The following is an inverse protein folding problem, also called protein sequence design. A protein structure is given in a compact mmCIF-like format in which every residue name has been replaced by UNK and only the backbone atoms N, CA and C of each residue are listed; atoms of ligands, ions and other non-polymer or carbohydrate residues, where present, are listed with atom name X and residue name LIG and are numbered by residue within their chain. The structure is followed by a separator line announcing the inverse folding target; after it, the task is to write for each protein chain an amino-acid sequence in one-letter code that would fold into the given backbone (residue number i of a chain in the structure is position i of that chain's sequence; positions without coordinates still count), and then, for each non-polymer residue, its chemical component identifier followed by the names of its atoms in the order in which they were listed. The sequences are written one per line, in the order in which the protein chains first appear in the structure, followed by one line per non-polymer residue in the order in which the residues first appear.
data_IF_393203251531
#
_entry.id   IF_393203251531
#
_cell.length_a   1.000
_cell.length_b   1.000
_cell.length_c   1.000
_cell.angle_alpha   90.00
_cell.angle_beta   90.00
_cell.angle_gamma   90.00
#
_symmetry.space_group_name_H-M   'P 1'
#
loop_
_entity.id
_entity.type
_entity.pdbx_description
1 polymer ?
#
# COMPACT_ATOMS: atom_id res chain seq x y z
N UNK A 1 20.54 5.72 11.05
CA UNK A 1 20.11 6.68 9.49
C UNK A 1 19.31 6.71 8.45
N UNK A 2 18.55 4.69 8.49
CA UNK A 2 17.62 4.86 7.45
C UNK A 2 16.33 5.11 8.06
N UNK A 3 16.33 4.46 9.65
CA UNK A 3 15.26 4.84 10.26
C UNK A 3 14.96 6.37 10.79
N UNK A 4 15.71 7.18 10.67
CA UNK A 4 15.47 8.33 10.86
C UNK A 4 15.36 9.06 9.85
N UNK A 5 15.23 8.34 8.71
CA UNK A 5 14.45 9.28 7.38
C UNK A 5 13.03 8.45 7.63
N UNK A 6 12.87 7.31 7.91
CA UNK A 6 11.26 6.81 7.75
C UNK A 6 10.91 7.60 9.07
N UNK A 7 11.22 7.96 9.85
CA UNK A 7 10.73 8.79 11.12
C UNK A 7 10.08 10.39 10.87
N UNK A 8 10.37 10.67 9.62
CA UNK A 8 10.78 11.89 9.45
C UNK A 8 9.51 11.85 8.02
N UNK A 9 8.40 10.57 7.39
CA UNK A 9 7.83 10.44 7.18
C UNK A 9 6.47 11.12 7.74
N UNK A 10 5.96 11.72 6.82
CA UNK A 10 3.87 11.73 7.51
C UNK A 10 3.54 10.18 7.45
N UNK A 11 2.97 10.00 8.76
CA UNK A 11 1.93 8.48 8.58
C UNK A 11 1.16 8.17 8.13
N UNK A 12 0.32 9.37 7.59
CA UNK A 12 -0.81 9.08 6.56
C UNK A 12 -0.63 10.28 5.48
N UNK A 13 -1.13 10.16 4.42
CA UNK A 13 -1.13 11.43 3.19
C UNK A 13 -2.70 11.31 2.98
N UNK A 14 -3.20 12.49 2.76
CA UNK A 14 -4.55 13.69 2.52
C UNK A 14 -4.49 13.23 1.20
N UNK A 15 -5.54 12.26 1.09
CA UNK A 15 -5.34 12.00 -0.83
C UNK A 15 -7.13 12.67 -0.83
N UNK A 16 -7.54 13.90 -0.48
CA UNK A 16 -8.78 14.11 -0.35
C UNK A 16 -8.91 14.80 -2.12
N UNK A 17 -7.59 15.56 -2.39
CA UNK A 17 -7.55 16.09 -3.86
C UNK A 17 -7.95 15.21 -5.15
N UNK A 18 -6.93 14.22 -4.54
CA UNK A 18 -7.11 13.04 -6.03
C UNK A 18 -8.15 12.46 -5.96
N UNK A 19 -8.88 12.40 -4.71
CA UNK A 19 -10.49 11.53 -4.88
C UNK A 19 -11.43 12.52 -5.41
N UNK A 20 -10.89 13.86 -5.76
CA UNK A 20 -11.90 14.70 -6.26
C UNK A 20 -11.85 15.07 -7.46
N UNK A 21 -10.85 15.39 -7.82
CA UNK A 21 -10.48 15.63 -9.13
C UNK A 21 -10.40 14.56 -10.12
N UNK A 22 -9.67 13.09 -9.75
CA UNK A 22 -9.50 11.94 -10.43
C UNK A 22 -10.54 10.77 -10.40
N UNK A 23 -11.56 11.24 -9.40
CA UNK A 23 -12.16 10.00 -8.67
C UNK A 23 -11.27 8.62 -8.01
N UNK A 24 -9.73 8.76 -7.27
CA UNK A 24 -9.16 8.00 -6.85
C UNK A 24 -9.93 7.30 -5.76
N UNK A 25 -10.03 6.07 -6.13
CA UNK A 25 -10.39 5.16 -5.34
C UNK A 25 -9.38 3.61 -4.97
N UNK A 26 -9.02 3.89 -3.85
CA UNK A 26 -7.67 2.43 -3.63
C UNK A 26 -9.21 1.24 -3.18
N UNK A 27 -8.48 0.11 -4.13
CA UNK A 27 -9.59 -1.17 -3.75
C UNK A 27 -9.11 -1.88 -3.18
N UNK A 28 -7.89 -1.88 -2.48
CA UNK A 28 -7.16 -2.86 -1.62
C UNK A 28 -7.20 -1.76 -0.50
N UNK A 29 -7.27 -2.40 0.59
CA UNK A 29 -7.03 -2.28 1.96
C UNK A 29 -5.54 -3.22 2.36
N UNK A 30 -5.48 -3.04 4.08
CA UNK A 30 -4.20 -3.49 3.94
C UNK A 30 -4.13 -5.19 4.17
N UNK A 31 -5.48 -5.82 4.84
CA UNK A 31 -5.62 -7.57 4.66
C UNK A 31 -5.69 -7.86 3.44
N UNK A 32 -6.35 -7.43 2.20
CA UNK A 32 -6.74 -7.62 0.99
C UNK A 32 -5.22 -7.80 0.18
N UNK A 33 -4.32 -7.05 0.69
CA UNK A 33 -2.86 -6.32 -0.13
C UNK A 33 -1.83 -8.02 0.42
N UNK A 34 -2.47 -7.99 1.54
CA UNK A 34 -1.78 -9.36 2.59
C UNK A 34 -2.32 -10.39 1.93
N UNK A 35 -3.19 -10.91 1.60
CA UNK A 35 -3.88 -11.93 1.23
C UNK A 35 -3.32 -12.14 -0.20
N UNK A 36 -3.57 -11.11 -1.08
CA UNK A 36 -2.89 -11.31 -2.67
C UNK A 36 -1.71 -11.72 -2.66
N UNK A 37 -0.62 -11.16 -2.08
CA UNK A 37 0.61 -10.92 -2.08
C UNK A 37 0.92 -12.48 -1.31
N UNK A 38 0.72 -13.40 -0.56
CA UNK A 38 0.74 -14.74 0.19
C UNK A 38 0.64 -15.57 -0.80
N UNK A 39 -0.67 -15.29 -1.90
CA UNK A 39 -1.09 -16.35 -2.68
C UNK A 39 -0.39 -15.87 -3.77
N UNK A 40 0.25 -15.03 -4.61
CA UNK A 40 1.27 -14.66 -5.55
C UNK A 40 2.79 -15.34 -5.25
N UNK A 41 3.21 -14.95 -4.01
CA UNK A 41 4.65 -15.44 -3.82
C UNK A 41 4.95 -17.32 -3.60
N UNK A 42 3.58 -17.96 -3.40
CA UNK A 42 3.31 -19.10 -2.78
C UNK A 42 3.39 -19.47 -4.42
N UNK A 43 2.73 -19.20 -4.96
CA UNK A 43 2.51 -19.56 -6.75
C UNK A 43 4.00 -19.73 -7.36
N UNK A 44 4.90 -18.49 -6.54
CA UNK A 44 6.10 -17.82 -7.56
C UNK A 44 7.14 -19.36 -6.81
N UNK A 45 6.88 -19.77 -5.74
CA UNK A 45 7.66 -20.32 -4.68
C UNK A 45 7.63 -21.83 -4.84
N UNK A 46 6.41 -22.10 -5.33
CA UNK A 46 6.36 -23.83 -5.68
C UNK A 46 6.74 -24.29 -7.36
N UNK A 47 6.75 -23.12 -7.85
CA UNK A 47 7.27 -23.34 -9.40
C UNK A 47 8.89 -23.81 -9.64
#
# INVERSE_FOLDING_TARGET
MLQSIADSWPDKLDDSVARKEWGWNPKYDLNSMVDDMIINLTKKLKS
#
